data_IF_465712671670
#
_entry.id   IF_465712671670
#
_cell.length_a   1.000
_cell.length_b   1.000
_cell.length_c   1.000
_cell.angle_alpha   90.00
_cell.angle_beta   90.00
_cell.angle_gamma   90.00
#
_symmetry.space_group_name_H-M   'P 1'
#
loop_
_entity.id
_entity.type
_entity.pdbx_description
1 polymer ?
#
# COMPACT_ATOMS: atom_id res chain seq x y z
N UNK A 1 -49.64 36.53 -24.11
CA UNK A 1 -48.33 36.01 -24.02
C UNK A 1 -46.92 36.34 -23.67
N UNK A 2 -46.94 36.88 -22.56
CA UNK A 2 -45.96 37.65 -21.78
C UNK A 2 -44.06 36.49 -21.55
N UNK A 3 -43.62 37.14 -22.88
CA UNK A 3 -42.35 36.29 -22.55
C UNK A 3 -41.57 37.32 -21.55
N UNK A 4 -40.49 36.42 -20.02
CA UNK A 4 -40.26 36.73 -19.27
C UNK A 4 -38.95 36.74 -19.60
N UNK A 5 -38.10 37.07 -20.03
CA UNK A 5 -36.64 37.28 -19.92
C UNK A 5 -35.82 37.62 -19.11
N UNK A 6 -35.19 35.92 -18.50
CA UNK A 6 -34.48 35.25 -17.69
C UNK A 6 -33.00 35.65 -17.68
N UNK A 7 -32.47 37.54 -17.23
CA UNK A 7 -30.84 37.67 -17.57
C UNK A 7 -30.47 36.33 -16.87
N UNK A 8 -29.42 36.27 -17.61
CA UNK A 8 -28.37 35.50 -16.81
C UNK A 8 -27.39 36.23 -15.73
N UNK A 9 -27.91 35.51 -14.33
CA UNK A 9 -27.09 36.11 -13.17
C UNK A 9 -25.73 35.82 -12.91
N UNK A 10 -24.60 36.92 -13.07
CA UNK A 10 -23.53 36.45 -13.20
C UNK A 10 -22.78 35.98 -12.18
N UNK A 11 -22.15 34.93 -12.24
CA UNK A 11 -21.68 34.52 -10.69
C UNK A 11 -20.53 35.84 -9.92
N UNK A 12 -21.21 36.21 -8.81
CA UNK A 12 -19.84 36.89 -7.99
C UNK A 12 -18.53 36.97 -7.91
N UNK A 13 -18.44 37.68 -8.77
CA UNK A 13 -16.62 37.97 -8.71
C UNK A 13 -15.56 37.75 -7.85
N UNK A 14 -15.23 36.89 -7.39
CA UNK A 14 -14.41 36.71 -6.29
C UNK A 14 -13.64 38.29 -6.03
N UNK A 15 -13.36 38.63 -4.64
CA UNK A 15 -12.32 39.77 -4.40
C UNK A 15 -11.13 39.61 -4.95
N UNK A 16 -10.56 40.46 -5.11
CA UNK A 16 -9.06 40.45 -5.12
C UNK A 16 -8.06 41.16 -4.53
N UNK A 17 -7.02 41.04 -4.38
CA UNK A 17 -5.88 41.94 -3.51
C UNK A 17 -6.24 43.25 -4.21
N UNK A 18 -6.56 43.59 -5.36
CA UNK A 18 -6.63 45.23 -5.58
C UNK A 18 -8.13 45.15 -4.93
N UNK A 19 -8.55 45.06 -4.88
CA UNK A 19 -10.13 44.72 -4.24
C UNK A 19 -10.25 45.07 -2.85
N UNK A 20 -9.49 44.56 -1.84
CA UNK A 20 -8.89 44.31 -0.72
C UNK A 20 -8.17 45.77 -0.49
N UNK A 21 -7.21 46.24 -1.36
CA UNK A 21 -6.58 47.68 -1.16
C UNK A 21 -7.39 48.65 -1.49
N UNK A 22 -8.22 48.42 -1.98
CA UNK A 22 -8.85 49.88 -2.08
C UNK A 22 -10.19 49.69 -1.19
N UNK A 23 -10.64 48.90 -0.99
CA UNK A 23 -11.54 48.88 0.66
C UNK A 23 -10.81 49.27 2.31
N UNK A 24 -10.08 48.73 1.99
CA UNK A 24 -8.37 49.56 3.11
C UNK A 24 -8.03 51.05 3.16
N UNK A 25 -8.41 51.18 1.58
CA UNK A 25 -7.66 52.53 2.20
C UNK A 25 -5.96 52.70 1.72
N UNK A 26 -5.47 51.40 1.37
CA UNK A 26 -3.88 51.16 1.23
C UNK A 26 -3.73 51.07 -0.31
N UNK A 27 -2.52 50.48 0.33
CA UNK A 27 -1.28 50.15 -1.21
C UNK A 27 -1.80 48.37 -1.08
N UNK A 28 -1.41 47.39 -1.99
CA UNK A 28 -1.34 45.76 -2.51
C UNK A 28 -0.23 46.05 -1.81
N UNK A 29 1.27 46.29 -1.65
CA UNK A 29 2.12 46.14 -0.93
C UNK A 29 1.45 45.85 0.78
N UNK A 30 1.30 46.95 1.06
CA UNK A 30 0.46 46.76 2.59
C UNK A 30 0.14 45.52 2.73
N UNK A 31 -1.45 45.25 2.09
CA UNK A 31 -1.84 44.06 1.85
C UNK A 31 -0.77 42.69 1.98
N UNK A 32 0.27 42.43 1.29
CA UNK A 32 0.74 41.44 0.96
C UNK A 32 1.47 41.23 2.54
N UNK A 33 2.44 42.30 2.98
CA UNK A 33 2.97 42.14 4.62
C UNK A 33 1.85 41.62 5.03
N UNK A 34 0.68 42.21 5.13
CA UNK A 34 -0.20 41.64 6.43
C UNK A 34 -0.37 40.50 6.04
N UNK A 35 -0.41 39.80 4.70
CA UNK A 35 -0.82 38.47 4.48
C UNK A 35 0.57 37.46 4.63
N UNK A 36 1.45 38.05 4.79
CA UNK A 36 3.17 37.66 5.11
C UNK A 36 3.20 37.45 6.41
N UNK A 37 2.59 37.83 7.30
CA UNK A 37 2.77 38.10 8.70
C UNK A 37 3.71 39.05 9.11
N UNK A 38 4.33 40.15 8.24
CA UNK A 38 5.10 40.77 8.22
C UNK A 38 4.40 42.21 9.31
N UNK A 39 3.90 41.89 10.47
CA UNK A 39 3.14 42.75 11.18
C UNK A 39 3.94 44.10 11.36
N UNK A 40 5.11 43.92 12.25
CA UNK A 40 6.02 45.19 12.76
C UNK A 40 6.31 46.01 11.60
N UNK A 41 5.70 45.71 10.38
CA UNK A 41 6.22 47.19 9.26
C UNK A 41 4.72 47.58 9.25
N UNK A 42 3.74 47.18 9.76
CA UNK A 42 2.68 47.94 9.82
C UNK A 42 2.06 48.63 11.17
N UNK A 43 1.30 49.37 11.07
CA UNK A 43 0.84 50.69 11.66
C UNK A 43 -0.22 49.86 12.75
N UNK A 44 -1.17 49.71 14.14
CA UNK A 44 -1.53 49.16 14.44
C UNK A 44 -3.03 49.42 13.75
N UNK A 45 -3.74 51.16 13.31
CA UNK A 45 -4.84 50.79 12.78
C UNK A 45 -4.58 50.70 11.33
N UNK A 46 -3.45 50.47 10.04
CA UNK A 46 -3.58 49.89 9.09
C UNK A 46 -3.96 48.45 9.41
N UNK A 47 -3.50 47.95 10.36
CA UNK A 47 -3.54 46.33 10.29
C UNK A 47 -5.24 46.06 10.42
N UNK A 48 -6.10 47.22 11.49
CA UNK A 48 -7.15 46.57 11.62
C UNK A 48 -8.24 47.27 10.44
N UNK A 49 -7.74 48.10 9.55
CA UNK A 49 -8.43 48.47 8.31
C UNK A 49 -8.35 47.23 7.92
N UNK A 50 -7.33 46.59 7.41
CA UNK A 50 -6.55 45.57 6.46
C UNK A 50 -7.71 44.53 6.74
N UNK A 51 -7.91 43.85 7.87
CA UNK A 51 -8.42 42.94 8.91
C UNK A 51 -9.66 42.78 8.32
N UNK A 52 -10.15 44.46 8.93
CA UNK A 52 -12.32 44.22 8.15
C UNK A 52 -12.38 44.68 6.80
N UNK A 53 -11.40 45.14 6.03
CA UNK A 53 -11.48 44.65 4.52
C UNK A 53 -11.38 43.79 3.90
N UNK A 54 -10.51 42.50 4.32
CA UNK A 54 -10.61 41.33 4.21
C UNK A 54 -12.24 40.33 4.65
N UNK A 55 -12.29 40.48 5.48
CA UNK A 55 -13.42 40.14 6.09
C UNK A 55 -14.84 40.24 5.57
N UNK A 56 -15.15 41.59 5.37
CA UNK A 56 -16.13 41.98 4.34
C UNK A 56 -15.91 41.63 2.80
N UNK A 57 -15.09 41.50 2.44
CA UNK A 57 -15.50 41.15 1.01
C UNK A 57 -15.02 39.96 0.73
N UNK A 58 -14.88 38.71 2.15
CA UNK A 58 -14.49 37.36 2.01
C UNK A 58 -14.00 36.41 1.09
N UNK A 59 -12.09 37.93 1.32
CA UNK A 59 -11.02 37.63 0.83
C UNK A 59 -10.13 36.85 0.73
N UNK A 60 -9.93 35.56 0.25
CA UNK A 60 -9.59 34.55 0.23
C UNK A 60 -8.04 34.37 -0.52
N UNK A 61 -7.15 35.11 0.13
CA UNK A 61 -5.87 34.58 -0.73
C UNK A 61 -5.77 33.60 -2.06
N UNK A 62 -5.16 33.86 -2.87
CA UNK A 62 -5.37 33.20 -4.28
C UNK A 62 -3.57 32.56 -3.89
N UNK A 63 -3.17 31.24 -3.58
CA UNK A 63 -2.10 30.65 -2.80
C UNK A 63 -1.81 30.20 -4.07
N UNK A 64 -2.08 29.90 -5.46
CA UNK A 64 -1.42 29.76 -6.95
C UNK A 64 -0.58 31.35 -7.61
N UNK A 65 -1.90 32.01 -7.13
CA UNK A 65 -1.01 33.67 -7.31
C UNK A 65 0.49 33.61 -6.71
N UNK A 66 0.31 33.81 -5.41
CA UNK A 66 1.30 33.74 -4.16
C UNK A 66 2.36 33.21 -4.59
N UNK A 67 1.71 31.46 -4.65
CA UNK A 67 3.52 30.50 -5.36
C UNK A 67 4.14 31.29 -6.57
N UNK A 68 3.53 31.30 -7.26
CA UNK A 68 4.17 31.92 -8.42
C UNK A 68 5.27 33.50 -8.54
N UNK A 69 4.75 34.21 -7.21
CA UNK A 69 5.45 35.55 -7.27
C UNK A 69 6.79 35.05 -5.81
N UNK A 70 6.75 33.90 -5.11
CA UNK A 70 7.78 33.04 -4.41
C UNK A 70 8.54 32.12 -5.11
N UNK A 71 8.25 32.05 -5.98
CA UNK A 71 8.51 30.48 -6.59
C UNK A 71 8.42 29.30 -5.97
N UNK A 72 7.77 29.26 -5.21
CA UNK A 72 7.08 27.95 -3.98
C UNK A 72 5.48 28.15 -4.25
N UNK A 73 4.77 26.72 -4.26
CA UNK A 73 3.39 26.81 -4.11
C UNK A 73 2.87 25.97 -3.43
N UNK A 74 3.96 25.24 -2.61
CA UNK A 74 3.62 24.30 -1.63
C UNK A 74 2.44 23.17 -1.96
N UNK A 75 2.28 22.79 -3.35
CA UNK A 75 1.96 21.56 -3.87
C UNK A 75 2.87 20.40 -3.72
N UNK A 76 2.58 19.09 -3.55
CA UNK A 76 3.08 18.22 -3.79
C UNK A 76 2.24 16.75 -4.51
N UNK A 77 2.65 16.40 -5.51
CA UNK A 77 2.12 15.21 -6.23
C UNK A 77 2.14 13.68 -5.45
N UNK A 78 0.77 13.36 -5.29
CA UNK A 78 0.84 11.74 -4.62
C UNK A 78 -0.01 11.20 -5.82
N UNK A 79 1.12 9.95 -6.76
CA UNK A 79 0.22 8.90 -7.53
C UNK A 79 0.16 7.98 -7.01
N UNK A 80 -0.85 7.50 -7.30
CA UNK A 80 -1.67 6.08 -6.35
C UNK A 80 -2.23 4.75 -7.36
N UNK A 81 -1.67 3.87 -7.30
CA UNK A 81 -2.15 2.52 -8.42
C UNK A 81 -3.80 2.70 -7.84
N UNK A 82 -3.81 2.15 -6.88
CA UNK A 82 -4.79 1.88 -6.53
C UNK A 82 -5.58 1.96 -5.21
N UNK A 83 -6.83 3.26 -4.68
CA UNK A 83 -7.38 3.23 -3.52
C UNK A 83 -8.42 2.53 -3.10
N UNK A 84 -8.45 1.42 -3.89
CA UNK A 84 -9.50 0.28 -3.49
C UNK A 84 -8.89 -1.10 -1.82
N UNK A 85 -7.19 -0.51 -2.53
CA UNK A 85 -6.26 -1.38 -1.78
C UNK A 85 -6.39 -0.61 0.01
N UNK A 86 -6.98 -1.11 1.19
CA UNK A 86 -6.59 -0.19 2.12
C UNK A 86 -5.56 -0.06 2.98
N UNK A 87 -3.95 -0.48 2.19
CA UNK A 87 -2.79 -0.16 2.79
C UNK A 87 -2.50 1.21 1.40
N UNK A 88 -3.71 1.33 0.85
CA UNK A 88 -2.95 2.74 -0.33
C UNK A 88 -3.84 4.07 0.53
N UNK A 89 -5.06 3.61 1.28
CA UNK A 89 -5.81 4.52 1.85
C UNK A 89 -4.97 5.31 3.18
N UNK A 90 -4.81 4.15 3.83
CA UNK A 90 -3.52 3.98 5.51
C UNK A 90 -2.35 5.40 5.04
N UNK A 91 -1.36 4.67 4.14
CA UNK A 91 -0.34 5.45 3.34
C UNK A 91 -0.85 6.81 3.19
N UNK A 92 -1.99 7.37 2.53
CA UNK A 92 -2.17 8.62 2.40
C UNK A 92 -2.75 9.51 3.47
N UNK A 93 -3.26 8.97 4.41
CA UNK A 93 -3.14 9.79 5.94
C UNK A 93 -2.27 10.11 7.02
N UNK A 94 -0.97 9.24 6.73
CA UNK A 94 0.47 9.50 7.02
C UNK A 94 0.88 10.64 6.35
N UNK A 95 0.64 10.55 4.80
CA UNK A 95 0.93 11.57 4.04
C UNK A 95 0.22 13.13 4.37
N UNK A 96 -0.64 12.47 4.32
CA UNK A 96 -1.80 13.83 4.88
C UNK A 96 -1.69 14.12 5.96
N UNK A 97 -0.96 13.90 7.30
CA UNK A 97 -0.73 14.35 8.34
C UNK A 97 0.92 14.73 8.18
N UNK A 98 1.64 14.49 7.59
CA UNK A 98 2.86 14.71 7.18
C UNK A 98 3.09 16.21 6.28
N UNK A 99 2.04 16.14 5.52
CA UNK A 99 1.59 17.64 4.75
C UNK A 99 1.27 18.64 5.32
N UNK A 100 0.18 18.70 6.62
CA UNK A 100 -0.52 19.54 7.43
C UNK A 100 0.75 19.64 8.38
N UNK A 101 1.68 19.04 8.60
CA UNK A 101 2.80 19.72 9.54
C UNK A 101 3.74 20.27 9.08
N UNK A 102 4.24 20.25 7.72
CA UNK A 102 4.82 20.96 7.01
C UNK A 102 4.13 21.75 6.22
N UNK A 103 3.04 22.14 6.26
CA UNK A 103 1.92 23.12 5.35
C UNK A 103 2.26 23.20 3.73
N UNK A 104 2.56 21.76 3.59
CA UNK A 104 2.34 21.18 1.96
C UNK A 104 0.64 21.11 1.87
N UNK A 105 0.40 20.91 0.47
CA UNK A 105 -1.03 20.40 0.16
C UNK A 105 -0.80 19.51 -0.89
N UNK A 106 -1.32 18.36 -0.51
CA UNK A 106 -0.80 16.86 -1.29
C UNK A 106 -2.19 16.98 -2.48
N UNK A 107 -2.32 16.76 -4.07
CA UNK A 107 -2.46 17.11 -5.29
C UNK A 107 -2.99 15.31 -5.43
N UNK A 108 -3.66 14.62 -5.00
CA UNK A 108 -4.08 13.15 -5.15
C UNK A 108 -4.22 12.86 -7.15
N UNK A 109 -3.38 11.80 -7.31
CA UNK A 109 -4.01 11.16 -8.23
C UNK A 109 -3.89 9.72 -8.36
N UNK A 110 -5.29 9.27 -8.30
CA UNK A 110 -5.49 7.61 -8.90
C UNK A 110 -5.76 7.23 -10.30
N UNK A 111 -5.01 6.35 -10.54
CA UNK A 111 -4.42 5.80 -11.53
C UNK A 111 -5.59 4.55 -11.66
N UNK A 112 -5.77 3.84 -10.74
CA UNK A 112 -7.04 2.77 -11.30
C UNK A 112 -6.02 1.58 -11.57
N UNK A 113 -4.93 1.14 -11.51
CA UNK A 113 -3.79 0.66 -11.71
C UNK A 113 -3.64 0.28 -13.59
N UNK A 114 -4.06 1.62 -14.29
CA UNK A 114 -3.98 1.78 -15.01
C UNK A 114 -2.45 2.77 -15.87
N UNK A 115 -1.47 2.01 -16.52
CA UNK A 115 -0.28 2.77 -16.84
C UNK A 115 -0.18 3.79 -17.54
N UNK A 116 -1.48 3.86 -18.70
CA UNK A 116 -1.39 4.58 -19.38
C UNK A 116 -2.11 6.31 -18.48
N UNK A 117 -2.57 6.18 -17.67
CA UNK A 117 -3.21 7.08 -16.62
C UNK A 117 -1.80 7.86 -15.86
N UNK A 118 -1.39 6.83 -15.17
CA UNK A 118 0.10 6.87 -14.08
C UNK A 118 0.59 8.10 -15.21
N UNK A 119 1.14 7.90 -16.04
CA UNK A 119 2.18 8.60 -17.02
C UNK A 119 1.57 10.25 -17.59
N UNK A 120 0.08 10.06 -17.80
CA UNK A 120 -0.60 11.21 -17.80
C UNK A 120 -1.14 12.25 -16.95
N UNK A 121 -1.21 11.53 -15.35
CA UNK A 121 -1.02 12.03 -14.32
C UNK A 121 0.36 12.68 -14.05
N UNK A 122 1.62 11.82 -14.08
CA UNK A 122 2.88 12.62 -14.01
C UNK A 122 2.94 14.11 -14.70
N UNK A 123 2.69 14.12 -16.14
CA UNK A 123 2.48 14.98 -16.88
C UNK A 123 1.67 16.21 -16.20
N UNK A 124 0.73 15.96 -15.95
CA UNK A 124 -0.07 16.69 -15.55
C UNK A 124 0.47 17.42 -14.24
N UNK A 125 1.25 16.74 -13.07
CA UNK A 125 1.88 17.24 -12.01
C UNK A 125 2.76 18.21 -12.03
N UNK A 126 3.69 18.19 -13.39
CA UNK A 126 4.85 18.93 -13.70
C UNK A 126 3.92 19.77 -14.67
N UNK A 127 2.80 20.01 -15.34
CA UNK A 127 1.83 21.08 -15.57
C UNK A 127 1.35 22.12 -14.61
N UNK A 128 1.37 21.31 -13.50
CA UNK A 128 0.74 22.19 -11.97
C UNK A 128 1.90 22.81 -11.07
N UNK A 129 3.03 22.05 -11.77
CA UNK A 129 4.63 22.98 -11.07
C UNK A 129 4.51 22.55 -9.42
N UNK A 130 3.75 21.24 -9.32
CA UNK A 130 4.28 20.90 -8.09
C UNK A 130 6.09 20.86 -7.65
N UNK A 131 5.81 21.13 -6.03
CA UNK A 131 7.27 21.01 -5.51
C UNK A 131 8.26 19.83 -5.95
N UNK A 132 7.25 18.77 -5.42
CA UNK A 132 7.78 17.20 -5.75
C UNK A 132 6.50 16.03 -5.77
N UNK A 133 6.84 14.77 -6.07
CA UNK A 133 5.91 13.78 -6.35
C UNK A 133 6.31 12.77 -5.25
N UNK A 134 5.09 12.18 -4.31
CA UNK A 134 5.28 11.01 -4.25
C UNK A 134 4.52 9.65 -4.89
N UNK A 135 5.00 8.57 -5.37
CA UNK A 135 4.93 7.61 -6.03
C UNK A 135 4.88 6.34 -5.87
N UNK A 136 3.11 5.85 -5.56
CA UNK A 136 2.67 4.45 -6.01
C UNK A 136 2.12 4.14 -6.49
N UNK A 137 2.57 3.48 -7.10
CA UNK A 137 1.95 3.10 -9.12
C UNK A 137 3.05 2.16 -9.02
N UNK A 138 1.88 1.10 -10.31
CA UNK A 138 2.68 -0.71 -10.63
C UNK A 138 3.12 -0.58 -11.84
N UNK A 139 2.92 0.41 -13.20
CA UNK A 139 3.47 0.44 -14.20
C UNK A 139 4.45 1.41 -14.45
N UNK A 140 5.28 2.38 -13.75
CA UNK A 140 6.15 3.71 -13.34
C UNK A 140 7.39 2.93 -13.89
N UNK A 141 8.04 3.34 -15.16
CA UNK A 141 9.27 3.07 -15.58
C UNK A 141 10.37 4.23 -15.46
N UNK A 142 10.82 4.23 -15.40
CA UNK A 142 12.46 5.01 -15.35
C UNK A 142 11.92 6.18 -16.49
N UNK A 143 11.55 5.87 -17.66
CA UNK A 143 11.40 6.70 -18.50
C UNK A 143 9.89 7.57 -18.52
N UNK A 144 8.90 7.09 -17.66
CA UNK A 144 7.65 7.31 -16.98
C UNK A 144 8.03 8.75 -16.31
N UNK A 145 8.95 8.81 -15.39
CA UNK A 145 9.58 9.65 -14.51
C UNK A 145 10.19 10.16 -14.70
N UNK A 146 11.03 10.28 -15.79
CA UNK A 146 12.44 11.35 -16.11
C UNK A 146 11.67 12.50 -16.77
N UNK A 147 10.57 12.71 -17.24
CA UNK A 147 10.14 14.30 -17.68
C UNK A 147 9.64 15.39 -15.82
N UNK A 148 9.21 14.39 -14.81
CA UNK A 148 9.42 14.90 -13.65
C UNK A 148 10.76 14.91 -12.83
N UNK A 149 11.69 14.39 -13.00
CA UNK A 149 12.86 13.95 -11.99
C UNK A 149 13.84 15.08 -13.26
N UNK A 150 13.86 15.15 -14.73
CA UNK A 150 14.57 15.65 -15.20
C UNK A 150 14.06 17.45 -15.35
N UNK A 151 12.93 17.72 -14.80
CA UNK A 151 12.75 19.08 -14.63
C UNK A 151 13.30 19.31 -13.41
N UNK A 152 14.16 18.57 -12.67
CA UNK A 152 14.25 19.05 -11.34
C UNK A 152 12.95 18.98 -10.34
N UNK A 153 12.09 18.37 -10.13
CA UNK A 153 10.83 17.68 -9.45
C UNK A 153 11.37 16.75 -8.45
N UNK A 154 12.02 16.66 -7.13
CA UNK A 154 12.43 15.47 -6.36
C UNK A 154 11.15 14.35 -6.35
N UNK A 155 11.53 13.29 -6.46
CA UNK A 155 10.43 12.17 -6.47
C UNK A 155 11.00 11.08 -5.28
N UNK A 156 9.91 10.69 -4.50
CA UNK A 156 10.02 9.85 -3.53
C UNK A 156 9.14 8.45 -3.95
N UNK A 157 9.55 7.23 -3.76
CA UNK A 157 9.10 6.06 -4.46
C UNK A 157 8.14 5.12 -2.62
N UNK A 158 7.51 4.78 -3.04
CA UNK A 158 6.94 4.61 -1.72
C UNK A 158 6.27 2.77 -1.78
N UNK A 159 6.78 1.23 -1.49
CA UNK A 159 6.49 0.21 -1.51
C UNK A 159 7.77 -0.29 -2.82
N UNK A 160 7.63 0.38 -3.80
CA UNK A 160 8.26 -0.12 -5.10
C UNK A 160 8.97 0.71 -5.57
N UNK A 161 10.22 -0.13 -6.43
CA UNK A 161 11.32 0.80 -6.48
C UNK A 161 11.42 0.35 -7.81
N UNK A 162 11.68 1.51 -9.30
CA UNK A 162 11.73 1.78 -10.38
C UNK A 162 13.34 1.11 -11.25
N UNK A 163 13.71 0.77 -11.49
CA UNK A 163 14.17 0.24 -12.28
C UNK A 163 15.08 1.01 -12.95
N UNK A 164 16.65 1.74 -12.86
CA UNK A 164 16.97 2.39 -13.41
C UNK A 164 17.01 4.19 -12.90
N UNK A 165 16.11 4.35 -11.83
CA UNK A 165 15.67 5.41 -11.14
C UNK A 165 16.56 5.85 -10.18
N UNK A 166 17.15 6.33 -9.52
CA UNK A 166 18.03 6.25 -8.02
C UNK A 166 16.83 7.69 -7.54
N UNK A 167 16.19 7.13 -6.37
CA UNK A 167 15.25 8.50 -5.66
C UNK A 167 15.13 7.57 -4.29
N UNK A 168 15.19 8.45 -3.46
CA UNK A 168 14.39 8.22 -1.70
C UNK A 168 13.18 7.04 -1.95
N UNK A 169 13.05 5.95 -1.71
CA UNK A 169 12.02 4.85 -0.97
C UNK A 169 12.17 4.74 0.43
N UNK A 170 10.68 4.89 0.27
CA UNK A 170 9.97 4.30 1.85
C UNK A 170 8.72 3.21 1.70
N UNK A 171 9.22 2.33 2.18
CA UNK A 171 8.04 0.71 2.17
C UNK A 171 8.37 -0.03 3.27
N UNK A 172 7.31 -1.47 3.31
CA UNK A 172 8.20 -2.30 3.88
C UNK A 172 9.48 -3.13 4.00
N UNK A 173 9.84 -3.71 4.70
CA UNK A 173 10.77 -4.46 4.43
C UNK A 173 10.51 -6.17 4.22
N UNK A 174 9.97 -5.93 2.82
CA UNK A 174 9.27 -7.24 2.12
C UNK A 174 9.70 -8.66 2.33
N UNK A 175 11.02 -8.52 2.28
CA UNK A 175 11.90 -9.67 2.44
C UNK A 175 11.80 -10.12 4.29
N UNK A 176 11.97 -9.58 4.51
CA UNK A 176 11.52 -9.48 6.07
C UNK A 176 9.88 -10.17 6.64
N UNK A 177 9.14 -9.33 5.93
CA UNK A 177 7.57 -9.57 6.08
C UNK A 177 7.46 -11.08 5.90
N UNK A 178 7.91 -11.28 4.45
CA UNK A 178 7.41 -12.84 3.77
C UNK A 178 8.53 -13.73 4.94
N UNK A 179 9.64 -13.59 5.00
CA UNK A 179 10.28 -14.89 5.84
C UNK A 179 9.71 -14.85 6.99
N UNK A 180 9.46 -13.67 7.52
CA UNK A 180 8.47 -14.26 9.08
C UNK A 180 7.25 -14.73 8.94
N UNK A 181 6.09 -14.37 7.94
CA UNK A 181 5.06 -15.28 7.84
C UNK A 181 5.37 -16.70 7.56
N UNK A 182 6.13 -17.09 7.01
CA UNK A 182 6.49 -18.44 6.18
C UNK A 182 7.06 -19.35 7.58
N UNK A 183 8.03 -18.54 7.72
CA UNK A 183 8.72 -19.13 8.85
C UNK A 183 7.63 -19.34 10.46
N UNK A 184 6.64 -18.16 11.01
CA UNK A 184 5.38 -18.63 11.52
C UNK A 184 4.55 -20.28 10.92
N UNK A 185 4.27 -19.89 9.79
CA UNK A 185 3.13 -21.24 9.23
C UNK A 185 4.39 -22.61 9.29
N UNK A 186 5.25 -22.62 8.82
CA UNK A 186 6.22 -23.50 9.36
C UNK A 186 6.51 -24.04 11.05
N UNK A 187 6.46 -23.10 11.59
CA UNK A 187 6.42 -23.54 13.41
C UNK A 187 5.51 -23.92 13.58
N UNK A 188 4.46 -23.20 13.41
CA UNK A 188 2.97 -23.85 13.32
C UNK A 188 2.84 -25.28 13.04
N UNK A 189 3.64 -26.09 12.23
CA UNK A 189 3.64 -27.18 11.75
C UNK A 189 2.52 -27.62 10.33
N UNK A 190 2.56 -26.58 9.81
CA UNK A 190 1.83 -26.92 8.48
C UNK A 190 2.56 -27.31 7.30
N UNK A 191 2.06 -28.56 6.57
CA UNK A 191 2.54 -29.48 6.11
C UNK A 191 2.77 -28.97 4.68
N UNK A 192 2.04 -27.81 3.91
CA UNK A 192 1.71 -27.82 2.78
C UNK A 192 1.49 -25.89 3.32
N UNK A 193 2.69 -25.06 2.27
CA UNK A 193 1.86 -23.70 2.07
C UNK A 193 1.79 -23.06 0.75
N UNK A 194 1.00 -22.68 0.52
CA UNK A 194 0.59 -21.71 -0.72
C UNK A 194 0.79 -20.58 -0.56
N UNK A 195 1.74 -19.43 -1.48
CA UNK A 195 2.00 -17.93 -1.45
C UNK A 195 1.22 -17.97 -2.30
N UNK A 196 0.26 -16.84 -2.05
CA UNK A 196 -0.94 -16.68 -3.45
C UNK A 196 -0.53 -14.85 -3.33
N UNK A 197 0.15 -14.94 -4.75
CA UNK A 197 0.22 -13.11 -5.27
C UNK A 197 -0.54 -13.12 -6.88
N UNK A 198 -0.24 -11.52 -6.73
CA UNK A 198 -1.26 -11.00 -8.16
C UNK A 198 0.17 -11.49 -8.64
N UNK A 199 0.11 -11.04 -10.39
CA UNK A 199 0.88 -10.90 -11.58
C UNK A 199 2.22 -10.08 -10.66
N UNK A 200 3.51 -10.67 -10.45
CA UNK A 200 4.48 -10.05 -9.74
C UNK A 200 5.63 -9.82 -11.15
N UNK A 201 5.67 -10.17 -12.08
CA UNK A 201 6.98 -9.78 -12.98
C UNK A 201 7.49 -8.30 -12.93
N UNK A 202 6.40 -7.35 -13.13
CA UNK A 202 6.82 -5.81 -13.11
C UNK A 202 6.65 -5.05 -11.47
N UNK A 203 6.62 -5.59 -10.66
CA UNK A 203 6.18 -5.17 -9.44
C UNK A 203 7.20 -5.63 -7.88
N UNK A 204 8.20 -4.59 -7.64
CA UNK A 204 9.27 -5.25 -6.98
C UNK A 204 8.75 -5.71 -5.14
N UNK A 205 7.93 -5.45 -5.11
CA UNK A 205 7.51 -5.88 -3.44
C UNK A 205 7.47 -6.96 -3.84
N UNK A 206 6.51 -7.07 -4.73
CA UNK A 206 5.70 -8.98 -5.03
C UNK A 206 6.41 -10.06 -5.22
N UNK A 207 7.65 -9.58 -5.42
CA UNK A 207 8.89 -10.24 -6.59
C UNK A 207 9.35 -10.40 -5.48
N UNK A 208 10.42 -9.82 -4.46
CA UNK A 208 10.74 -9.47 -3.22
C UNK A 208 10.05 -11.12 -2.23
N UNK A 209 8.94 -10.26 -2.27
CA UNK A 209 7.80 -11.52 -1.45
C UNK A 209 7.91 -13.11 -1.52
N UNK A 210 8.11 -13.02 -2.65
CA UNK A 210 7.35 -14.21 -3.53
C UNK A 210 9.24 -14.98 -3.66
N UNK A 211 9.98 -14.34 -3.89
CA UNK A 211 11.28 -14.83 -3.63
C UNK A 211 11.88 -15.34 -2.25
N UNK A 212 11.38 -14.25 -1.43
CA UNK A 212 11.29 -14.32 0.17
C UNK A 212 11.08 -15.83 0.97
N UNK A 213 10.07 -15.92 -0.03
CA UNK A 213 8.80 -17.04 0.52
C UNK A 213 9.97 -18.45 -0.22
N UNK A 214 9.69 -18.19 -0.96
CA UNK A 214 10.76 -19.62 -2.08
C UNK A 214 12.02 -19.89 -1.57
N UNK A 215 13.00 -18.74 -0.44
CA UNK A 215 13.95 -19.18 0.34
C UNK A 215 14.29 -19.97 1.21
N UNK A 216 12.80 -19.06 1.72
CA UNK A 216 12.29 -19.41 3.02
C UNK A 216 12.42 -21.53 3.08
N UNK A 217 11.27 -21.71 2.27
CA UNK A 217 11.07 -22.96 1.82
C UNK A 217 12.09 -23.78 1.61
N UNK A 218 12.87 -22.95 0.90
CA UNK A 218 14.03 -23.81 0.51
C UNK A 218 15.09 -24.43 1.52
N UNK A 219 15.30 -23.63 2.27
CA UNK A 219 16.48 -23.15 3.46
C UNK A 219 16.09 -24.20 4.42
N UNK A 220 14.96 -24.44 4.48
CA UNK A 220 14.09 -25.56 5.34
C UNK A 220 14.38 -27.21 4.68
N UNK A 221 14.73 -27.42 3.34
CA UNK A 221 15.03 -28.28 2.75
C UNK A 221 16.66 -28.49 2.92
N UNK A 222 17.92 -27.85 2.93
CA UNK A 222 18.96 -28.59 3.25
C UNK A 222 19.09 -28.57 4.75
N UNK A 223 18.28 -27.97 5.74
CA UNK A 223 18.53 -28.15 7.09
C UNK A 223 18.18 -29.80 7.60
N UNK A 224 17.28 -30.26 7.05
CA UNK A 224 16.71 -31.38 7.12
C UNK A 224 17.75 -32.55 6.58
N UNK A 225 18.44 -31.99 5.35
CA UNK A 225 19.21 -32.92 4.69
C UNK A 225 20.61 -33.30 5.37
N UNK A 226 21.21 -32.10 6.44
CA UNK A 226 22.06 -32.69 7.70
C UNK A 226 21.92 -33.12 8.83
N UNK A 227 20.51 -33.20 9.26
CA UNK A 227 20.21 -33.86 10.22
C UNK A 227 20.06 -35.25 9.95
N UNK A 228 20.27 -35.75 8.82
CA UNK A 228 19.86 -37.21 8.45
C UNK A 228 20.17 -38.34 8.89
N UNK A 229 20.63 -38.37 10.38
CA UNK A 229 21.35 -39.43 11.49
C UNK A 229 20.76 -39.30 12.67
N UNK A 230 19.63 -38.88 13.07
CA UNK A 230 19.50 -39.23 14.61
C UNK A 230 17.86 -39.24 14.66
N UNK A 231 16.92 -40.84 14.47
CA UNK A 231 15.18 -40.21 14.94
C UNK A 231 14.73 -40.56 14.43
N UNK A 232 14.17 -42.20 14.34
CA UNK A 232 13.06 -42.27 13.99
C UNK A 232 11.71 -41.34 14.14
N UNK A 233 10.72 -40.31 13.41
CA UNK A 233 9.95 -39.66 14.03
C UNK A 233 10.02 -38.11 12.96
N UNK A 234 10.65 -37.93 11.86
CA UNK A 234 11.24 -36.93 11.14
C UNK A 234 9.09 -36.94 10.88
N UNK A 235 8.58 -35.78 11.11
CA UNK A 235 8.11 -35.06 10.12
C UNK A 235 8.00 -34.73 8.67
N UNK A 236 7.26 -35.28 8.20
CA UNK A 236 7.47 -34.85 6.65
C UNK A 236 8.20 -33.49 6.26
N UNK A 237 8.30 -33.29 5.26
CA UNK A 237 9.23 -31.62 5.01
C UNK A 237 7.69 -30.88 4.39
N UNK A 238 7.68 -29.76 4.59
CA UNK A 238 6.79 -29.17 4.01
C UNK A 238 6.94 -28.58 2.73
N UNK A 239 5.90 -28.51 2.24
CA UNK A 239 5.88 -28.02 0.84
C UNK A 239 5.04 -26.73 0.36
N UNK A 240 5.66 -25.88 -0.46
CA UNK A 240 5.65 -24.45 -0.75
C UNK A 240 5.33 -24.80 -2.18
N UNK A 241 4.33 -23.86 -2.36
CA UNK A 241 4.22 -23.46 -3.46
C UNK A 241 3.42 -22.17 -4.23
N UNK A 242 3.24 -21.96 -5.15
CA UNK A 242 3.15 -19.97 -5.82
C UNK A 242 1.82 -20.23 -6.42
N UNK A 243 0.96 -18.95 -6.08
CA UNK A 243 -0.30 -19.53 -6.69
C UNK A 243 -0.74 -18.01 -6.87
N UNK A 244 -0.26 -17.62 -8.45
CA UNK A 244 -0.31 -16.45 -9.28
C UNK A 244 -2.43 -16.56 -9.53
N UNK A 245 -2.68 -15.16 -8.58
CA UNK A 245 -4.31 -14.98 -8.50
C UNK A 245 -4.31 -13.03 -9.49
N UNK A 246 -4.35 -13.56 -10.68
CA UNK A 246 -4.72 -12.17 -11.27
C UNK A 246 -6.08 -11.45 -11.15
N UNK A 247 -6.11 -10.62 -10.09
CA UNK A 247 -7.81 -10.01 -9.82
C UNK A 247 -8.19 -9.02 -10.66
N UNK A 248 -7.55 -8.61 -12.03
CA UNK A 248 -8.42 -8.01 -12.73
C UNK A 248 -9.02 -8.97 -14.00
N UNK A 249 -8.65 -10.46 -14.06
CA UNK A 249 -9.11 -11.34 -14.82
C UNK A 249 -9.99 -11.99 -14.04
N UNK A 250 -11.11 -11.92 -14.01
CA UNK A 250 -12.42 -12.98 -13.43
C UNK A 250 -11.84 -14.58 -13.98
N UNK A 251 -11.86 -15.36 -15.48
CA UNK A 251 -11.62 -16.10 -15.46
C UNK A 251 -10.16 -17.09 -15.41
N UNK A 252 -9.52 -16.45 -15.36
CA UNK A 252 -8.12 -16.58 -14.81
C UNK A 252 -8.06 -16.47 -13.03
N UNK A 253 -8.72 -16.15 -12.25
CA UNK A 253 -8.82 -16.67 -10.54
C UNK A 253 -9.71 -17.45 -10.56
N UNK A 254 -11.07 -18.23 -11.57
CA UNK A 254 -11.81 -18.99 -10.85
C UNK A 254 -10.77 -20.59 -11.45
N UNK A 255 -9.85 -20.20 -12.90
CA UNK A 255 -8.99 -21.18 -12.96
C UNK A 255 -7.89 -21.31 -11.14
N UNK A 256 -7.16 -20.56 -11.26
CA UNK A 256 -6.22 -20.65 -10.51
C UNK A 256 -6.72 -21.27 -8.93
N UNK A 257 -8.17 -20.49 -8.33
CA UNK A 257 -8.83 -21.10 -7.25
C UNK A 257 -9.38 -22.64 -7.54
N UNK A 258 -9.94 -22.95 -8.80
CA UNK A 258 -10.30 -24.38 -8.55
C UNK A 258 -8.83 -25.70 -8.94
N UNK A 259 -8.03 -24.70 -9.25
CA UNK A 259 -6.33 -25.52 -9.06
C UNK A 259 -6.15 -25.55 -7.56
N UNK A 260 -6.58 -24.53 -6.96
CA UNK A 260 -6.75 -24.41 -5.56
C UNK A 260 -6.95 -25.78 -4.86
N UNK A 261 -8.39 -25.57 -5.20
CA UNK A 261 -9.14 -26.45 -4.53
C UNK A 261 -9.10 -28.03 -4.98
N UNK A 262 -8.69 -28.42 -6.18
CA UNK A 262 -8.20 -29.66 -5.86
C UNK A 262 -6.87 -29.96 -5.31
N UNK A 263 -6.28 -29.16 -4.93
CA UNK A 263 -4.93 -29.14 -3.95
C UNK A 263 -5.58 -29.55 -2.79
N UNK A 264 -6.15 -29.25 -2.37
CA UNK A 264 -6.58 -29.15 -0.61
C UNK A 264 -8.02 -30.20 -1.00
N UNK A 265 -8.70 -30.63 -1.60
CA UNK A 265 -9.19 -31.93 -1.31
C UNK A 265 -8.10 -32.85 -1.59
N UNK A 266 -7.43 -33.38 -2.53
CA UNK A 266 -6.38 -34.39 -2.60
C UNK A 266 -5.20 -34.43 -1.42
N UNK A 267 -5.10 -33.06 -0.42
CA UNK A 267 -4.27 -33.29 1.08
C UNK A 267 -5.35 -34.02 2.07
N UNK A 268 -6.58 -33.30 1.89
CA UNK A 268 -7.75 -34.07 3.12
C UNK A 268 -8.11 -35.21 2.49
N UNK A 269 -8.38 -35.85 1.26
CA UNK A 269 -8.62 -37.06 1.03
C UNK A 269 -7.15 -38.03 1.49
N UNK A 270 -5.90 -37.46 0.77
CA UNK A 270 -4.86 -38.64 1.47
C UNK A 270 -5.11 -39.09 3.30
N UNK A 271 -5.57 -38.22 3.67
CA UNK A 271 -6.07 -38.97 5.40
C UNK A 271 -6.93 -39.86 5.46
N UNK A 272 -8.13 -39.84 4.57
CA UNK A 272 -9.37 -41.12 4.65
C UNK A 272 -8.81 -42.46 3.69
N UNK A 273 -7.92 -42.69 2.97
CA UNK A 273 -7.58 -43.72 2.28
C UNK A 273 -6.94 -45.10 3.01
N UNK A 274 -6.47 -45.12 4.68
CA UNK A 274 -6.37 -45.54 5.13
C UNK A 274 -7.32 -46.20 6.09
N UNK A 275 -8.50 -46.00 5.55
CA UNK A 275 -9.98 -46.68 6.66
C UNK A 275 -10.51 -47.82 5.84
N UNK A 276 -10.20 -48.59 4.47
CA UNK A 276 -10.66 -49.41 3.84
C UNK A 276 -10.43 -50.32 3.70
N UNK A 277 -10.28 -51.34 4.42
CA UNK A 277 -9.28 -52.62 4.65
C UNK A 277 -9.66 -53.39 6.18
N UNK A 278 -10.25 -54.25 5.95
CA UNK A 278 -10.50 -54.93 6.70
C UNK A 278 -9.94 -56.61 6.87
N UNK A 279 -10.37 -56.86 8.16
CA UNK A 279 -9.61 -58.43 8.64
C UNK A 279 -8.53 -58.65 9.14
N UNK A 280 -8.40 -58.97 10.84
CA UNK A 280 -7.65 -59.61 11.31
C UNK A 280 -6.74 -60.53 11.03
N UNK A 281 -5.23 -59.97 11.89
CA UNK A 281 -4.43 -60.95 11.89
C UNK A 281 -3.77 -60.62 12.91
N UNK A 282 -3.64 -61.76 13.97
CA UNK A 282 -3.45 -61.31 15.44
C UNK A 282 -1.65 -61.97 15.49
N UNK A 283 -0.95 -61.14 15.47
CA UNK A 283 0.87 -61.15 15.37
C UNK A 283 1.23 -59.67 15.40
N UNK A 284 2.16 -59.12 16.85
CA UNK A 284 2.27 -58.48 17.15
C UNK A 284 3.14 -57.83 16.36
N UNK A 285 2.85 -56.37 15.32
CA UNK A 285 4.14 -55.95 14.42
C UNK A 285 3.68 -54.52 14.40
N UNK A 286 4.97 -53.92 15.15
CA UNK A 286 4.01 -52.15 15.02
C UNK A 286 3.51 -51.78 14.42
N UNK A 287 2.44 -51.31 14.28
CA UNK A 287 1.40 -50.83 13.47
C UNK A 287 1.68 -48.92 13.25
N UNK A 288 1.78 -49.41 11.49
CA UNK A 288 2.59 -48.36 10.69
C UNK A 288 1.16 -46.75 11.00
N UNK A 289 1.84 -45.55 11.70
CA UNK A 289 1.11 -44.63 12.39
C UNK A 289 0.36 -44.06 10.80
N UNK A 290 -0.82 -44.18 11.24
CA UNK A 290 -2.49 -43.41 10.38
C UNK A 290 -1.93 -42.44 9.78
N UNK A 291 -2.05 -42.25 8.19
CA UNK A 291 -1.36 -41.32 7.40
C UNK A 291 -2.34 -40.27 8.13
N UNK A 292 -1.43 -39.23 8.80
CA UNK A 292 -2.04 -37.50 9.26
C UNK A 292 -2.46 -36.80 7.95
N UNK A 293 -3.97 -36.42 7.65
CA UNK A 293 -4.63 -35.72 7.06
C UNK A 293 -2.92 -34.66 7.26
N UNK A 294 -2.67 -34.33 5.89
CA UNK A 294 -2.13 -32.63 5.56
C UNK A 294 -2.64 -31.54 6.05
N UNK A 295 -2.12 -30.50 6.96
CA UNK A 295 -2.59 -29.22 7.22
C UNK A 295 -1.74 -28.02 6.32
N UNK A 296 -2.63 -27.72 5.54
CA UNK A 296 -2.28 -26.47 4.29
C UNK A 296 -3.00 -25.17 4.78
N UNK A 297 -2.06 -24.24 4.41
CA UNK A 297 -2.02 -22.99 5.30
C UNK A 297 -1.91 -22.24 3.68
N UNK A 298 -2.54 -20.95 3.73
CA UNK A 298 -2.53 -20.00 2.26
C UNK A 298 -1.67 -18.89 3.06
N UNK A 299 -1.05 -18.17 2.24
CA UNK A 299 0.28 -17.14 2.61
C UNK A 299 -0.41 -16.21 1.60
N UNK A 300 -1.38 -15.38 1.60
CA UNK A 300 -1.68 -14.03 0.83
C UNK A 300 -0.45 -13.02 0.73
N UNK A 301 -0.50 -12.70 -0.31
CA UNK A 301 0.78 -11.58 -0.62
C UNK A 301 0.46 -10.14 -0.43
N UNK A 302 -0.65 -9.73 -0.04
CA UNK A 302 -1.29 -8.51 0.66
C UNK A 302 -2.73 -8.68 0.64
N UNK A 303 -3.69 -7.82 1.29
CA UNK A 303 -5.22 -8.21 1.58
C UNK A 303 -5.98 -7.72 0.35
N UNK A 304 -5.98 -7.23 -0.86
CA UNK A 304 -6.83 -8.49 -1.70
C UNK A 304 -6.77 -9.29 -1.99
N UNK A 305 -5.73 -10.34 -2.15
CA UNK A 305 -5.88 -11.21 -2.28
C UNK A 305 -6.11 -12.11 -1.04
N UNK A 306 -6.23 -11.82 0.08
CA UNK A 306 -6.54 -12.53 1.08
C UNK A 306 -7.74 -12.27 1.30
N UNK A 307 -8.55 -11.53 0.91
CA UNK A 307 -10.18 -11.08 0.63
C UNK A 307 -10.71 -12.30 -0.36
N UNK A 308 -9.96 -12.59 -1.52
CA UNK A 308 -10.33 -12.87 -2.79
C UNK A 308 -10.61 -14.48 -2.12
N UNK A 309 -9.45 -14.99 -1.52
CA UNK A 309 -9.23 -16.24 -0.80
C UNK A 309 -10.08 -16.57 0.47
N UNK A 310 -10.69 -15.60 1.40
CA UNK A 310 -11.30 -15.71 2.86
C UNK A 310 -12.62 -16.00 2.02
N UNK A 311 -13.41 -15.30 0.72
CA UNK A 311 -14.49 -15.07 0.07
C UNK A 311 -15.07 -16.35 -0.56
N UNK A 312 -14.16 -17.26 -0.79
CA UNK A 312 -13.64 -18.30 -1.99
C UNK A 312 -13.77 -19.47 -1.00
N UNK A 313 -13.15 -19.78 0.34
CA UNK A 313 -13.14 -20.57 1.23
C UNK A 313 -14.61 -20.30 1.84
N UNK A 314 -14.78 -19.44 2.42
CA UNK A 314 -16.25 -18.97 2.73
C UNK A 314 -17.12 -19.80 1.90
N UNK A 315 -17.25 -19.26 0.83
CA UNK A 315 -18.35 -19.89 -0.15
C UNK A 315 -18.26 -21.71 -0.13
N UNK A 316 -17.41 -22.09 -0.48
CA UNK A 316 -16.81 -23.62 -0.54
C UNK A 316 -17.28 -24.42 0.80
N UNK A 317 -16.60 -23.71 1.94
CA UNK A 317 -16.58 -24.61 3.21
C UNK A 317 -17.66 -24.07 4.18
N UNK A 318 -18.27 -23.02 4.05
CA UNK A 318 -19.27 -22.11 5.37
C UNK A 318 -18.07 -21.27 6.26
N UNK A 319 -18.90 -21.18 7.54
CA UNK A 319 -18.45 -20.50 8.32
C UNK A 319 -17.17 -21.28 9.30
N UNK A 320 -16.70 -22.34 9.09
CA UNK A 320 -15.86 -23.00 9.55
C UNK A 320 -14.94 -23.59 8.63
N UNK A 321 -14.88 -22.65 7.69
CA UNK A 321 -13.71 -22.79 6.74
C UNK A 321 -12.11 -22.84 7.37
N UNK A 322 -12.11 -22.17 8.26
CA UNK A 322 -10.22 -21.84 9.19
C UNK A 322 -10.19 -23.43 9.44
N UNK A 323 -11.08 -23.89 9.74
CA UNK A 323 -10.98 -25.49 10.27
C UNK A 323 -10.41 -26.58 9.49
N UNK A 324 -10.56 -26.19 8.28
CA UNK A 324 -9.58 -26.71 6.73
C UNK A 324 -7.94 -26.54 6.84
N UNK A 325 -8.88 -25.26 6.76
CA UNK A 325 -7.12 -23.97 5.57
C UNK A 325 -7.25 -23.23 6.38
N UNK A 326 -5.80 -22.92 7.11
CA UNK A 326 -5.85 -21.73 7.49
C UNK A 326 -5.11 -20.70 6.59
N UNK A 327 -5.18 -19.36 7.32
CA UNK A 327 -5.08 -18.11 6.45
C UNK A 327 -3.97 -16.75 6.98
N UNK A 328 -2.97 -16.84 6.54
CA UNK A 328 -2.30 -15.71 6.79
C UNK A 328 -1.83 -14.57 5.87
N UNK A 329 -1.91 -13.35 5.95
CA UNK A 329 -1.89 -12.49 5.16
C UNK A 329 -0.72 -11.16 5.35
N UNK A 330 0.31 -10.64 4.52
CA UNK A 330 0.48 -9.22 4.16
C UNK A 330 -0.45 -8.31 4.75
N UNK A 331 -0.79 -7.26 4.75
CA UNK A 331 -1.57 -6.27 5.61
C UNK A 331 -2.72 -6.82 6.78
N UNK A 332 -3.38 -5.76 7.52
CA UNK A 332 -3.95 -6.23 8.67
C UNK A 332 -4.86 -4.95 8.47
N UNK A 333 -5.76 -5.49 7.57
CA UNK A 333 -7.34 -4.65 6.92
C UNK A 333 -8.41 -4.89 8.52
N UNK A 334 -8.88 -3.75 8.75
CA UNK A 334 -10.65 -4.68 9.96
C UNK A 334 -10.96 -5.49 10.07
N UNK A 335 -11.16 -6.01 8.77
CA UNK A 335 -11.88 -7.55 8.52
C UNK A 335 -11.08 -8.73 9.19
N UNK A 336 -9.77 -8.66 9.22
CA UNK A 336 -8.77 -9.58 9.67
C UNK A 336 -9.24 -9.91 11.20
N UNK A 337 -9.29 -9.05 11.65
CA UNK A 337 -9.43 -8.63 13.36
C UNK A 337 -11.05 -9.73 12.93
N UNK A 338 -12.15 -9.06 12.93
CA UNK A 338 -13.06 -9.71 12.74
C UNK A 338 -13.24 -11.21 12.27
N UNK A 339 -12.24 -11.47 11.35
CA UNK A 339 -12.57 -12.74 10.79
C UNK A 339 -11.92 -13.91 11.62
N UNK A 340 -10.65 -13.66 12.73
CA UNK A 340 -9.51 -14.00 13.44
C UNK A 340 -8.11 -14.28 12.38
N UNK A 341 -8.06 -13.50 10.93
CA UNK A 341 -6.91 -13.85 10.38
C UNK A 341 -5.93 -13.63 10.66
N UNK A 342 -4.92 -13.81 10.74
CA UNK A 342 -3.48 -13.84 10.80
C UNK A 342 -2.62 -13.11 10.26
N UNK A 343 -2.30 -11.81 10.67
CA UNK A 343 -1.61 -10.98 9.44
C UNK A 343 -0.40 -10.13 9.60
N UNK A 344 0.85 -9.71 8.75
CA UNK A 344 1.52 -8.67 9.45
C UNK A 344 1.67 -7.82 8.83
N UNK A 345 1.37 -7.00 9.82
CA UNK A 345 0.75 -5.48 9.88
C UNK A 345 2.42 -4.77 8.82
N UNK A 346 1.98 -3.82 8.53
CA UNK A 346 2.69 -3.32 7.45
C UNK A 346 2.77 -1.48 8.70
N UNK A 347 3.84 -1.11 8.72
CA UNK A 347 3.45 0.81 9.41
C UNK A 347 3.18 1.77 8.23
N UNK A 348 1.96 1.58 7.83
CA UNK A 348 1.45 2.58 6.72
C UNK A 348 1.18 3.51 6.80
N UNK A 349 1.17 4.26 7.73
CA UNK A 349 1.26 5.59 8.60
C UNK A 349 2.34 5.88 8.45
N UNK A 350 3.44 5.31 8.78
CA UNK A 350 5.05 6.12 8.87
C UNK A 350 5.63 6.01 7.49
N UNK A 351 5.27 4.64 6.92
CA UNK A 351 5.37 4.80 5.61
C UNK A 351 4.80 6.28 4.93
N UNK A 352 3.63 6.59 4.89
CA UNK A 352 3.17 7.65 4.35
C UNK A 352 3.89 9.06 5.05
N UNK A 353 4.27 9.06 5.98
CA UNK A 353 4.17 9.95 6.59
C UNK A 353 6.15 10.45 6.20
N UNK A 354 6.71 9.69 6.35
CA UNK A 354 8.33 9.59 6.37
C UNK A 354 8.45 9.78 4.33
N UNK A 355 8.10 9.26 3.87
CA UNK A 355 7.64 9.62 2.29
C UNK A 355 7.62 11.34 2.08
N UNK A 356 6.99 12.12 2.92
CA UNK A 356 6.81 13.11 2.77
C UNK A 356 7.83 14.52 3.41
N UNK A 357 8.39 13.51 4.44
CA UNK A 357 9.66 14.21 5.31
C UNK A 357 10.67 14.03 4.33
N UNK A 358 11.02 12.71 3.74
CA UNK A 358 11.73 13.07 2.79
C UNK A 358 11.68 13.84 1.64
N UNK A 359 10.73 14.20 1.25
CA UNK A 359 10.36 14.27 -0.28
C UNK A 359 10.80 16.00 0.10
N UNK A 360 10.42 16.39 1.62
CA UNK A 360 10.20 18.01 1.82
C UNK A 360 11.82 18.14 2.25
N UNK A 361 12.44 17.45 3.05
CA UNK A 361 14.03 18.09 2.29
C UNK A 361 14.56 18.00 1.25
N UNK A 362 14.54 16.91 0.14
CA UNK A 362 14.82 17.41 -1.08
C UNK A 362 14.15 18.34 -2.18
N UNK A 363 13.05 18.81 -1.49
CA UNK A 363 12.32 20.25 -1.66
C UNK A 363 13.20 21.42 -1.39
N UNK A 364 13.98 20.94 0.43
CA UNK A 364 15.07 22.43 0.77
C UNK A 364 16.36 22.40 0.17
N UNK A 365 16.15 21.25 -0.63
CA UNK A 365 17.82 21.50 -1.48
C UNK A 365 18.68 20.45 -0.48
N UNK A 366 18.18 19.48 -0.02
CA UNK A 366 19.21 18.15 0.89
C UNK A 366 19.63 17.43 -0.43
N UNK A 367 20.94 17.51 -0.35
CA UNK A 367 21.59 16.53 -1.56
C UNK A 367 22.71 15.73 -0.69
N UNK A 368 21.54 14.43 -0.42
CA UNK A 368 22.49 12.93 0.15
C UNK A 368 22.28 12.41 -0.91
N UNK A 369 22.94 11.10 -0.57
CA UNK A 369 22.74 9.49 -1.22
C UNK A 369 20.91 9.76 -1.45
N UNK A 370 20.51 9.13 -2.18
CA UNK A 370 19.00 8.09 -2.29
C UNK A 370 19.23 7.20 -1.11
N UNK A 371 17.94 7.04 -0.75
CA UNK A 371 17.58 6.36 0.38
C UNK A 371 16.89 5.18 0.63
N UNK A 372 17.25 3.97 0.86
CA UNK A 372 16.26 3.24 1.18
C UNK A 372 15.54 2.21 2.43
N UNK A 373 14.47 3.35 2.70
CA UNK A 373 14.15 3.27 4.08
C UNK A 373 12.73 1.92 4.17
N UNK A 374 13.25 0.95 4.67
CA UNK A 374 12.36 -0.22 4.78
C UNK A 374 12.30 -0.54 6.96
N UNK A 375 11.00 -0.39 6.91
CA UNK A 375 10.41 -0.46 7.41
C UNK A 375 9.83 -2.21 8.05
N UNK A 376 9.94 -2.14 9.36
CA UNK A 376 9.47 -4.12 9.94
C UNK A 376 8.21 -3.85 9.63
N UNK A 377 7.57 -5.42 9.61
CA UNK A 377 6.37 -5.56 9.68
C UNK A 377 6.30 -6.10 11.22
N UNK A 378 4.95 -6.07 11.67
CA UNK A 378 4.55 -6.83 12.84
C UNK A 378 3.83 -8.43 13.06
N UNK A 379 3.77 -9.60 13.11
CA UNK A 379 3.65 -10.83 13.18
C UNK A 379 1.83 -10.24 13.85
N UNK A 380 0.89 -10.36 13.89
CA UNK A 380 -0.24 -10.40 14.46
C UNK A 380 -0.98 -11.93 14.51
N UNK A 381 -1.02 -13.19 15.52
CA UNK A 381 -1.12 -14.03 15.37
C UNK A 381 -2.56 -13.95 15.91
N UNK A 382 -3.34 -14.64 15.13
CA UNK A 382 -4.90 -15.10 15.44
C UNK A 382 -5.69 -16.35 15.27
N UNK A 383 -6.73 -16.23 15.36
CA UNK A 383 -7.13 -18.20 14.92
C UNK A 383 -6.80 -18.74 14.41
N UNK A 384 -6.70 -18.47 12.55
CA UNK A 384 -6.76 -18.66 11.73
C UNK A 384 -4.90 -20.02 11.57
N UNK A 385 -4.13 -19.46 12.38
CA UNK A 385 -3.13 -19.89 12.36
C UNK A 385 -2.61 -20.72 13.78
N UNK A 386 -3.43 -20.92 14.34
CA UNK A 386 -2.93 -20.72 15.91
C UNK A 386 -3.72 -22.17 16.73
N UNK A 387 -4.07 -23.15 15.80
CA UNK A 387 -4.56 -24.14 15.76
C UNK A 387 -3.32 -25.69 15.75
#
# INVERSE_FOLDING_TARGET
MSTTSTTPQTAPRRATITDVAREAGTGKTSISRYLNGEMSVLSPDLRARIEAAIARLDYQPNQMARGLKRGRNRLIGMLLADLTNPYTVEVLQGVEAACHALGLMPLICHAANEVEMERRYLQLLTTYRVEGVIVNALGVREETLRPVVGSGIPAVLVDRLVDGLVADMVGLDNRAAAELGTRHLLESGFDEIWFAVQPFEQVSSRQLREAAFREAMGAQAGQAGQAGQVGQGGKGRARGHTLVLNLADTAEVERSLAELDRAIDAATNAGHSGRGGNLANPGGAARPAAPHSRRIALFAANAPVALCLALHLKARYGADWQSRVALLSIDDPDWAELTGVTTIRQPTYEIGYRAVEFLHERIEGVQTAARDCLLPGELIVRASTSR
#
